data_IF_506741747788
#
_entry.id   IF_506741747788
#
_cell.length_a   1.000
_cell.length_b   1.000
_cell.length_c   1.000
_cell.angle_alpha   90.00
_cell.angle_beta   90.00
_cell.angle_gamma   90.00
#
_symmetry.space_group_name_H-M   'P 1'
#
loop_
_entity.id
_entity.type
_entity.pdbx_description
1 polymer ?
#
# COMPACT_ATOMS: atom_id res chain seq x y z
N UNK A 1 62.80 48.97 -11.43
CA UNK A 1 61.60 49.11 -11.05
C UNK A 1 60.87 48.63 -12.45
N UNK A 2 59.63 48.66 -11.77
CA UNK A 2 58.33 48.37 -12.78
C UNK A 2 57.87 46.56 -12.90
N UNK A 3 57.16 46.28 -12.26
CA UNK A 3 56.19 44.87 -12.12
C UNK A 3 55.40 45.32 -13.16
N UNK A 4 55.08 44.23 -13.82
CA UNK A 4 53.74 43.50 -13.44
C UNK A 4 53.56 42.42 -13.08
N UNK A 5 53.22 41.59 -12.06
CA UNK A 5 51.69 41.53 -11.92
C UNK A 5 50.81 40.85 -13.25
N UNK A 6 50.99 39.20 -13.59
CA UNK A 6 49.80 38.77 -14.32
C UNK A 6 49.60 37.57 -12.95
N UNK A 7 48.23 38.59 -12.61
CA UNK A 7 47.06 37.45 -11.94
C UNK A 7 46.14 37.19 -12.88
N UNK A 8 46.62 35.09 -12.84
CA UNK A 8 46.00 34.31 -13.61
C UNK A 8 44.67 34.09 -12.81
N UNK A 9 43.58 34.67 -13.00
CA UNK A 9 42.43 34.33 -12.20
C UNK A 9 41.71 32.86 -13.08
N UNK A 10 41.85 32.38 -12.39
CA UNK A 10 41.42 30.50 -12.38
C UNK A 10 39.92 31.18 -12.22
N UNK A 11 39.54 31.19 -13.28
CA UNK A 11 37.83 30.95 -13.65
C UNK A 11 37.42 29.96 -13.36
N UNK A 12 36.67 29.75 -11.66
CA UNK A 12 35.81 28.45 -11.31
C UNK A 12 34.88 28.76 -12.02
N UNK A 13 34.57 28.07 -13.31
CA UNK A 13 33.05 28.02 -13.85
C UNK A 13 32.36 27.09 -12.97
N UNK A 14 31.73 27.83 -12.25
CA UNK A 14 30.55 27.43 -10.81
C UNK A 14 29.51 26.85 -12.16
N UNK A 15 29.78 25.69 -12.74
CA UNK A 15 28.36 24.56 -13.15
C UNK A 15 27.44 25.03 -11.81
N UNK A 16 26.12 26.28 -12.05
CA UNK A 16 25.39 26.64 -11.34
C UNK A 16 24.18 25.53 -11.73
N UNK A 17 24.62 24.22 -11.09
CA UNK A 17 22.86 23.55 -10.79
C UNK A 17 22.22 24.21 -10.61
N UNK A 18 21.43 24.67 -12.08
CA UNK A 18 20.04 25.10 -11.73
C UNK A 18 19.32 23.97 -11.54
N UNK A 19 19.13 23.74 -10.13
CA UNK A 19 18.14 22.79 -10.25
C UNK A 19 16.79 22.91 -10.36
N UNK A 20 16.54 22.08 -11.95
CA UNK A 20 15.45 22.27 -12.69
C UNK A 20 14.84 21.46 -11.47
N UNK A 21 13.87 21.93 -10.81
CA UNK A 21 12.50 21.86 -10.16
C UNK A 21 11.56 21.09 -11.58
N UNK A 22 12.27 19.67 -11.90
CA UNK A 22 10.80 19.24 -12.87
C UNK A 22 10.64 18.17 -11.62
N UNK A 23 8.78 18.54 -11.09
CA UNK A 23 7.90 17.69 -10.56
C UNK A 23 8.21 16.05 -10.95
N UNK A 24 9.25 15.32 -10.31
CA UNK A 24 9.26 13.93 -10.52
C UNK A 24 9.10 13.12 -8.94
N UNK A 25 8.32 13.76 -8.14
CA UNK A 25 7.93 12.99 -7.18
C UNK A 25 6.15 13.12 -6.52
N UNK A 26 5.64 12.57 -6.74
CA UNK A 26 4.08 12.57 -6.92
C UNK A 26 3.57 12.15 -5.69
N UNK A 27 4.22 12.66 -3.95
CA UNK A 27 4.07 12.25 -2.70
C UNK A 27 4.30 13.16 -1.66
N UNK A 28 3.73 14.30 -0.85
CA UNK A 28 3.42 14.82 0.11
C UNK A 28 3.94 13.74 1.00
N UNK A 29 4.64 14.29 2.21
CA UNK A 29 4.93 13.36 3.13
C UNK A 29 4.04 14.11 3.97
N UNK A 30 2.89 13.68 5.02
CA UNK A 30 1.87 13.58 5.88
C UNK A 30 2.51 12.70 7.04
N UNK A 31 2.39 13.99 8.34
CA UNK A 31 2.61 13.96 10.07
C UNK A 31 1.67 12.80 10.01
N UNK A 32 2.52 11.57 11.23
CA UNK A 32 2.79 10.76 12.04
C UNK A 32 0.80 9.92 12.56
N UNK A 33 -0.26 10.59 12.00
CA UNK A 33 -1.70 9.93 12.12
C UNK A 33 -2.81 9.94 11.18
N UNK A 34 -2.32 8.85 10.57
CA UNK A 34 -2.99 9.10 9.28
C UNK A 34 -3.69 7.29 8.63
N UNK A 35 -4.71 6.78 9.28
CA UNK A 35 -5.61 6.17 9.63
C UNK A 35 -6.67 6.51 10.21
N UNK A 36 -8.36 6.70 9.63
CA UNK A 36 -8.72 6.31 8.29
C UNK A 36 -8.51 7.26 7.43
N UNK A 37 -8.47 6.47 6.10
CA UNK A 37 -8.56 7.35 4.78
C UNK A 37 -8.34 6.32 3.36
N UNK A 38 -8.46 7.16 2.53
CA UNK A 38 -8.45 6.23 0.99
C UNK A 38 -6.93 6.07 0.60
N UNK A 39 -6.41 5.12 0.07
CA UNK A 39 -5.12 4.71 0.07
C UNK A 39 -5.08 3.49 -1.37
N UNK A 40 -4.23 3.81 -1.63
CA UNK A 40 -3.12 2.31 -2.94
C UNK A 40 -2.29 1.71 -2.16
N UNK A 41 -2.38 0.45 -1.93
CA UNK A 41 -1.37 -0.16 -1.39
C UNK A 41 0.11 -0.43 -2.48
N UNK A 42 1.45 -0.20 -1.74
CA UNK A 42 2.16 -0.32 -2.69
C UNK A 42 3.50 -0.99 -2.12
N UNK A 43 4.29 -1.64 -2.69
CA UNK A 43 5.92 -2.27 -2.16
C UNK A 43 6.91 -1.52 -3.39
N UNK A 44 7.74 -1.50 -2.40
CA UNK A 44 8.99 -1.38 -3.47
C UNK A 44 9.63 -2.15 -4.00
N UNK A 45 9.84 -2.51 -5.24
CA UNK A 45 10.41 -3.57 -6.00
C UNK A 45 12.09 -3.52 -6.46
N UNK A 46 12.05 -1.98 -6.42
CA UNK A 46 13.90 -1.42 -6.36
C UNK A 46 14.97 -2.06 -5.82
N UNK A 47 14.92 -3.18 -5.05
CA UNK A 47 16.00 -4.24 -4.88
C UNK A 47 17.25 -4.40 -5.61
N UNK A 48 16.48 -3.95 -6.73
CA UNK A 48 17.07 -4.79 -8.12
C UNK A 48 17.84 -3.44 -9.13
N UNK A 49 16.97 -2.11 -9.33
CA UNK A 49 17.43 -1.58 -10.21
C UNK A 49 18.60 -0.21 -9.96
N UNK A 50 19.46 -0.26 -10.83
CA UNK A 50 20.92 0.48 -10.21
C UNK A 50 20.41 1.63 -11.33
N UNK A 51 18.91 2.10 -12.28
CA UNK A 51 18.61 2.85 -12.78
C UNK A 51 17.20 3.49 -12.24
N UNK A 52 17.35 4.22 -11.57
CA UNK A 52 15.44 5.31 -11.47
C UNK A 52 14.89 5.70 -12.06
N UNK A 53 14.66 5.57 -13.16
CA UNK A 53 13.78 5.59 -14.57
C UNK A 53 13.05 4.62 -14.85
N UNK A 54 13.87 3.26 -14.14
CA UNK A 54 13.10 1.83 -14.12
C UNK A 54 12.34 1.40 -13.55
N UNK A 55 12.38 2.36 -11.81
CA UNK A 55 12.33 1.88 -10.98
C UNK A 55 10.86 1.66 -10.78
N UNK A 56 10.22 0.79 -10.42
CA UNK A 56 8.57 0.04 -9.65
C UNK A 56 8.22 -0.50 -8.29
N UNK A 57 6.51 -0.11 -8.84
CA UNK A 57 6.06 -0.65 -7.52
C UNK A 57 5.49 -1.58 -8.19
N UNK A 58 5.46 -2.72 -6.69
CA UNK A 58 4.39 -3.43 -6.61
C UNK A 58 3.02 -2.78 -6.29
N UNK A 59 1.68 -2.89 -6.52
CA UNK A 59 0.35 -2.35 -6.27
C UNK A 59 -0.55 -3.84 -6.23
N UNK A 60 -1.32 -3.84 -5.22
CA UNK A 60 -2.64 -4.57 -5.03
C UNK A 60 -3.79 -3.92 -5.82
N UNK A 61 -4.47 -5.18 -6.55
CA UNK A 61 -5.81 -4.61 -7.38
C UNK A 61 -6.85 -5.77 -7.08
N UNK A 62 -8.05 -5.16 -7.33
CA UNK A 62 -8.91 -6.70 -7.46
C UNK A 62 -9.50 -6.60 -9.55
N UNK A 63 -9.95 -7.87 -9.65
CA UNK A 63 -11.50 -7.69 -10.24
C UNK A 63 -12.45 -7.65 -10.19
N UNK A 64 -12.95 -7.57 -8.74
CA UNK A 64 -14.19 -7.79 -7.73
C UNK A 64 -13.93 -9.29 -7.87
N UNK A 65 -13.28 -10.61 -8.03
CA UNK A 65 -13.49 -11.44 -7.55
C UNK A 65 -12.46 -11.85 -6.54
N UNK A 66 -11.30 -11.88 -7.14
CA UNK A 66 -10.32 -11.68 -6.51
C UNK A 66 -9.18 -11.05 -6.40
N UNK A 67 -8.20 -11.43 -5.37
CA UNK A 67 -7.30 -9.53 -4.86
C UNK A 67 -5.91 -10.43 -5.75
N UNK A 68 -5.01 -9.42 -6.24
CA UNK A 68 -4.05 -9.74 -7.36
C UNK A 68 -3.00 -8.31 -7.01
N UNK A 69 -1.77 -8.82 -7.34
CA UNK A 69 -0.61 -8.23 -7.24
C UNK A 69 0.13 -7.66 -8.96
N UNK A 70 0.30 -6.97 -9.26
CA UNK A 70 1.25 -5.85 -10.29
C UNK A 70 2.07 -5.15 -10.04
N UNK A 71 2.97 -5.09 -11.10
CA UNK A 71 4.17 -4.29 -10.95
C UNK A 71 3.99 -2.69 -12.41
N UNK A 72 4.28 -1.79 -11.74
CA UNK A 72 3.81 -0.62 -12.20
C UNK A 72 5.38 0.44 -12.14
N UNK A 73 5.36 1.29 -13.47
CA UNK A 73 6.41 1.90 -13.29
C UNK A 73 6.29 3.25 -12.01
N UNK A 74 7.37 3.74 -10.96
CA UNK A 74 7.02 4.48 -10.25
C UNK A 74 6.71 5.99 -10.47
N UNK A 75 6.96 5.95 -12.12
CA UNK A 75 7.07 7.28 -12.82
C UNK A 75 5.60 7.72 -13.40
N UNK A 76 4.21 6.43 -13.04
CA UNK A 76 3.30 6.48 -13.28
C UNK A 76 2.10 7.08 -12.33
N UNK A 77 1.59 7.74 -12.80
CA UNK A 77 0.50 8.65 -12.09
C UNK A 77 -0.32 7.77 -11.13
N UNK A 78 -0.30 7.83 -9.34
CA UNK A 78 -1.76 6.79 -9.01
C UNK A 78 -2.62 7.65 -9.53
N UNK A 79 -2.64 8.89 -9.60
CA UNK A 79 -3.95 9.37 -9.68
C UNK A 79 -4.67 9.01 -11.38
N UNK A 80 -3.74 8.23 -12.17
CA UNK A 80 -4.53 7.62 -13.61
C UNK A 80 -5.04 5.89 -13.18
N UNK A 81 -3.63 5.71 -12.12
CA UNK A 81 -3.76 3.90 -11.95
C UNK A 81 -4.85 3.81 -11.25
N UNK A 82 -5.89 4.85 -10.85
CA UNK A 82 -6.69 4.19 -9.72
C UNK A 82 -8.56 4.57 -10.81
N UNK A 83 -8.17 5.19 -11.55
CA UNK A 83 -8.89 5.59 -13.04
C UNK A 83 -8.96 4.19 -13.77
N UNK A 84 -8.14 3.43 -14.00
CA UNK A 84 -7.27 2.04 -14.87
C UNK A 84 -7.94 1.13 -14.21
N UNK A 85 -7.58 0.91 -12.46
CA UNK A 85 -7.44 -0.48 -12.02
C UNK A 85 -8.54 -0.05 -10.55
N UNK A 86 -9.15 -1.19 -10.18
CA UNK A 86 -9.75 -1.22 -8.86
C UNK A 86 -8.81 -1.20 -7.82
N UNK A 87 -8.13 -0.49 -7.42
CA UNK A 87 -6.82 -0.64 -6.76
C UNK A 87 -6.63 0.81 -5.20
N UNK A 88 -8.15 1.59 -5.65
CA UNK A 88 -8.03 2.42 -4.24
C UNK A 88 -9.10 1.77 -3.06
N UNK A 89 -8.88 1.98 -1.92
CA UNK A 89 -9.53 1.17 -0.84
C UNK A 89 -9.64 2.21 0.38
N UNK A 90 -10.95 2.51 0.83
CA UNK A 90 -10.99 3.11 1.82
C UNK A 90 -10.82 2.22 3.39
N UNK A 91 -10.10 2.72 3.79
CA UNK A 91 -9.00 2.39 5.20
C UNK A 91 -10.42 2.60 6.35
N UNK A 92 -11.30 2.08 7.03
CA UNK A 92 -11.93 2.49 8.01
C UNK A 92 -12.11 1.98 9.17
N UNK A 93 -11.70 2.76 10.58
CA UNK A 93 -11.72 2.18 11.90
C UNK A 93 -13.10 0.99 12.23
N UNK A 94 -12.89 -0.23 12.60
CA UNK A 94 -13.52 -1.04 13.06
C UNK A 94 -12.93 -0.94 14.62
N UNK A 95 -14.59 -2.04 14.94
CA UNK A 95 -14.74 -2.92 16.51
C UNK A 95 -13.69 -4.06 15.98
N UNK A 96 -13.03 -4.15 16.81
CA UNK A 96 -12.20 -6.01 17.38
C UNK A 96 -12.79 -5.92 18.71
N UNK A 97 -12.39 -7.45 19.18
CA UNK A 97 -12.59 -7.96 20.45
C UNK A 97 -11.30 -6.96 21.34
N UNK A 98 -11.42 -6.49 21.98
CA UNK A 98 -10.47 -5.80 23.16
C UNK A 98 -10.11 -4.11 23.35
N UNK A 99 -8.48 -4.00 23.12
CA UNK A 99 -8.51 -2.31 23.35
C UNK A 99 -7.58 -2.33 22.13
N UNK A 100 -7.46 -3.10 21.12
CA UNK A 100 -6.43 -2.63 20.08
C UNK A 100 -7.17 -2.11 18.86
N UNK A 101 -6.60 -1.16 17.94
CA UNK A 101 -7.63 -0.35 17.15
C UNK A 101 -7.38 -1.73 16.02
N UNK A 102 -8.73 -2.15 14.84
CA UNK A 102 -8.37 -3.01 13.97
C UNK A 102 -9.37 -1.72 12.98
N UNK A 103 -9.11 -2.27 11.38
CA UNK A 103 -9.38 -1.70 10.67
C UNK A 103 -10.31 -2.19 9.44
N UNK A 104 -10.93 -1.90 8.56
CA UNK A 104 -11.35 -2.61 7.44
C UNK A 104 -11.03 -2.14 6.59
N UNK A 105 -10.74 -2.72 4.94
CA UNK A 105 -10.33 -1.93 3.89
C UNK A 105 -11.65 -2.65 2.86
N UNK A 106 -11.66 -1.40 2.37
CA UNK A 106 -13.24 -1.51 1.70
C UNK A 106 -12.84 -0.87 0.08
N UNK A 107 -13.32 -1.32 -0.75
CA UNK A 107 -12.77 -1.06 -2.43
C UNK A 107 -13.37 0.33 -2.40
N UNK A 108 -13.13 1.45 -2.77
CA UNK A 108 -13.33 2.60 -2.99
C UNK A 108 -14.84 2.90 -3.85
N UNK A 109 -14.66 2.32 -5.14
CA UNK A 109 -15.58 2.54 -6.21
C UNK A 109 -16.90 1.32 -6.30
N UNK A 110 -16.67 0.30 -5.16
CA UNK A 110 -17.45 -0.11 -4.76
C UNK A 110 -17.92 -0.91 -3.19
N UNK A 111 -18.88 -0.16 -2.82
CA UNK A 111 -18.59 0.10 -1.02
C UNK A 111 -19.27 -1.27 -0.71
N UNK A 112 -19.56 -2.31 -1.94
CA UNK A 112 -20.22 -3.70 -1.14
C UNK A 112 -18.93 -4.56 -0.67
N UNK A 113 -18.27 -4.05 -1.63
CA UNK A 113 -17.08 -4.69 -1.81
C UNK A 113 -15.49 -4.63 -0.44
N UNK A 114 -15.39 -6.03 0.33
CA UNK A 114 -14.71 -5.45 1.44
C UNK A 114 -13.11 -6.20 1.01
N UNK A 115 -11.78 -6.28 1.50
CA UNK A 115 -11.09 -7.19 1.49
C UNK A 115 -11.32 -7.92 2.86
N UNK A 116 -10.83 -9.63 2.73
CA UNK A 116 -10.88 -10.43 3.71
C UNK A 116 -10.10 -11.97 3.40
N UNK A 117 -9.29 -12.15 4.58
CA UNK A 117 -8.24 -13.35 4.69
C UNK A 117 -8.97 -14.72 4.70
N UNK A 118 -8.75 -15.39 3.80
CA UNK A 118 -9.44 -17.01 4.20
C UNK A 118 -8.59 -18.29 3.64
N UNK A 119 -8.84 -19.75 3.73
CA UNK A 119 -8.01 -20.49 3.81
C UNK A 119 -7.77 -20.80 2.32
N UNK A 120 -7.51 -21.23 1.19
CA UNK A 120 -6.71 -21.04 -0.10
C UNK A 120 -8.22 -22.95 -0.13
N UNK A 121 -8.49 -22.98 -1.63
CA UNK A 121 -8.98 -24.51 -1.87
C UNK A 121 -7.81 -25.57 -1.13
N UNK A 122 -6.26 -25.16 -1.31
CA UNK A 122 -5.68 -26.27 -0.82
C UNK A 122 -5.46 -26.38 0.40
N UNK A 123 -6.23 -25.33 1.45
CA UNK A 123 -5.49 -25.38 2.89
C UNK A 123 -4.25 -25.31 3.32
N UNK A 124 -3.60 -25.17 2.23
CA UNK A 124 -1.85 -25.35 2.95
C UNK A 124 -1.91 -23.56 2.62
N UNK A 125 -2.70 -22.58 2.35
CA UNK A 125 -1.95 -21.39 1.99
C UNK A 125 -3.18 -20.45 2.52
N UNK A 126 -2.89 -19.31 3.15
CA UNK A 126 -4.25 -18.31 3.12
C UNK A 126 -4.53 -16.81 2.02
N UNK A 127 -5.38 -16.83 1.35
CA UNK A 127 -5.49 -15.86 -0.11
C UNK A 127 -6.60 -15.02 0.75
N UNK A 128 -5.78 -13.56 -0.08
CA UNK A 128 -6.58 -12.65 0.04
C UNK A 128 -7.39 -12.57 -1.03
N UNK A 129 -9.42 -12.32 -0.67
CA UNK A 129 -10.29 -12.45 -1.68
C UNK A 129 -11.25 -10.82 -1.02
N UNK A 130 -11.91 -10.93 -2.03
CA UNK A 130 -13.42 -9.64 -1.92
C UNK A 130 -14.24 -10.92 -1.32
N UNK A 131 -14.46 -9.16 -0.12
CA UNK A 131 -15.83 -10.30 0.89
C UNK A 131 -17.01 -9.23 0.38
N UNK A 132 -18.00 -10.05 -0.27
CA UNK A 132 -19.35 -9.12 0.37
C UNK A 132 -20.30 -8.60 1.16
N UNK A 133 -20.03 -7.75 1.58
CA UNK A 133 -20.59 -6.99 2.49
C UNK A 133 -22.16 -6.73 2.87
N UNK A 134 -22.68 -6.74 4.04
CA UNK A 134 -24.25 -6.80 4.16
C UNK A 134 -24.53 -5.14 4.37
N UNK A 135 -25.66 -5.31 3.51
CA UNK A 135 -26.35 -3.86 3.72
C UNK A 135 -26.86 -3.47 4.74
N UNK A 136 -26.72 -2.68 5.91
CA UNK A 136 -27.39 -2.43 6.83
C UNK A 136 -27.85 -0.80 6.79
N UNK A 137 -29.62 -0.97 7.73
CA UNK A 137 -30.33 -0.23 7.73
C UNK A 137 -30.64 0.34 8.72
N UNK A 138 -29.99 1.47 9.10
CA UNK A 138 -30.36 1.63 10.89
C UNK A 138 -31.27 2.29 10.82
N UNK A 139 -32.27 2.89 11.63
CA UNK A 139 -33.42 3.77 11.93
C UNK A 139 -33.07 4.75 11.76
N UNK A 140 -33.23 5.64 11.09
CA UNK A 140 -33.07 7.71 11.11
C UNK A 140 -31.84 7.70 10.43
N UNK A 141 -31.09 6.78 9.75
CA UNK A 141 -29.62 7.00 9.30
C UNK A 141 -29.92 6.34 7.58
N UNK A 142 -28.70 7.28 7.15
CA UNK A 142 -28.58 6.11 5.60
C UNK A 142 -28.16 4.87 5.82
N UNK A 143 -28.43 3.88 4.55
CA UNK A 143 -28.18 2.83 4.67
C UNK A 143 -26.21 2.30 4.66
N UNK A 144 -25.85 1.72 5.06
CA UNK A 144 -24.30 1.35 4.63
C UNK A 144 -23.83 -0.20 4.50
N UNK A 145 -22.78 -0.35 3.98
CA UNK A 145 -21.93 -1.50 3.91
C UNK A 145 -21.45 -2.16 5.17
N UNK A 146 -21.28 -3.10 6.10
CA UNK A 146 -20.87 -3.91 6.75
C UNK A 146 -19.96 -5.20 6.37
N UNK A 147 -18.98 -5.22 6.64
CA UNK A 147 -18.22 -6.92 6.47
C UNK A 147 -19.22 -7.87 7.33
N UNK A 148 -19.90 -6.82 8.16
CA UNK A 148 -20.74 -7.85 9.30
C UNK A 148 -19.95 -7.49 11.17
N UNK A 149 -20.52 -8.16 11.64
CA UNK A 149 -19.83 -8.28 13.22
C UNK A 149 -19.13 -9.12 14.04
N UNK A 150 -19.36 -10.71 12.86
CA UNK A 150 -18.98 -11.62 13.13
C UNK A 150 -17.33 -11.96 12.26
N UNK A 151 -16.68 -10.66 10.98
CA UNK A 151 -16.17 -11.11 10.05
C UNK A 151 -15.03 -10.66 10.50
N UNK A 152 -14.06 -11.25 11.22
CA UNK A 152 -12.70 -10.97 11.88
C UNK A 152 -11.70 -10.94 10.54
N UNK A 153 -12.04 -11.94 9.60
CA UNK A 153 -11.53 -12.25 8.43
C UNK A 153 -11.27 -10.71 8.00
N UNK A 154 -12.12 -10.28 8.02
CA UNK A 154 -12.40 -8.72 6.77
C UNK A 154 -11.56 -7.54 7.99
N UNK A 155 -11.10 -8.07 8.77
CA UNK A 155 -10.76 -6.92 9.66
C UNK A 155 -9.17 -7.01 9.82
N UNK A 156 -8.63 -6.24 9.78
CA UNK A 156 -7.28 -5.49 10.09
C UNK A 156 -6.20 -5.29 11.15
N UNK A 157 -5.10 -5.87 11.40
CA UNK A 157 -4.11 -4.68 12.17
C UNK A 157 -2.70 -4.10 11.32
N UNK A 158 -3.01 -2.67 11.42
CA UNK A 158 -1.87 -2.09 10.97
C UNK A 158 -0.71 -1.69 11.51
N UNK A 159 0.48 -2.59 11.78
CA UNK A 159 0.97 -2.50 12.56
C UNK A 159 2.39 -1.50 12.06
N UNK A 160 2.65 -0.25 12.20
CA UNK A 160 3.20 0.74 12.27
C UNK A 160 4.61 0.21 12.04
N UNK A 161 5.60 -0.08 11.15
CA UNK A 161 7.23 -0.77 10.51
C UNK A 161 7.86 0.51 10.57
N UNK A 162 8.16 1.14 10.02
CA UNK A 162 9.02 2.01 9.77
C UNK A 162 8.34 3.22 8.75
N UNK A 163 9.18 4.36 8.43
CA UNK A 163 9.02 5.47 7.53
C UNK A 163 10.16 5.72 6.73
N UNK A 164 9.73 5.19 5.24
CA UNK A 164 11.11 5.07 4.82
C UNK A 164 10.68 5.83 3.44
N UNK A 165 11.54 7.21 3.69
CA UNK A 165 11.75 8.36 2.37
C UNK A 165 10.62 8.90 2.53
N UNK A 166 9.62 9.29 3.76
CA UNK A 166 8.23 10.06 4.37
C UNK A 166 7.23 9.02 3.32
N UNK A 167 7.69 7.96 3.40
CA UNK A 167 6.24 7.43 2.97
C UNK A 167 6.03 6.06 3.84
N UNK A 168 4.71 5.95 4.57
CA UNK A 168 4.90 5.40 5.71
C UNK A 168 4.57 3.71 5.31
N UNK A 169 4.93 2.78 5.74
CA UNK A 169 4.90 0.93 5.78
C UNK A 169 3.97 0.78 6.83
N UNK A 170 3.63 -0.78 6.73
CA UNK A 170 2.45 -1.37 7.35
C UNK A 170 2.81 -2.93 7.22
N UNK A 171 2.92 -3.26 8.30
CA UNK A 171 2.80 -5.09 8.13
C UNK A 171 1.22 -4.94 8.89
N UNK A 172 0.83 -5.53 7.47
CA UNK A 172 -1.03 -5.47 7.54
C UNK A 172 -1.46 -7.28 8.13
N UNK A 173 -1.75 -7.48 9.22
CA UNK A 173 -2.38 -8.81 9.91
C UNK A 173 -3.55 -8.84 9.96
N UNK A 174 -4.38 -10.04 9.39
CA UNK A 174 -5.40 -10.62 9.42
C UNK A 174 -5.90 -10.48 11.04
N UNK A 175 -7.01 -9.77 11.25
CA UNK A 175 -7.55 -10.04 12.69
C UNK A 175 -8.23 -11.59 12.81
N UNK A 176 -8.67 -12.44 11.77
CA UNK A 176 -9.51 -13.25 12.20
C UNK A 176 -8.71 -14.53 11.81
N UNK A 177 -7.26 -13.92 11.78
CA UNK A 177 -6.32 -15.26 11.02
C UNK A 177 -4.79 -14.45 11.97
N UNK A 178 -5.09 -14.44 13.26
CA UNK A 178 -3.39 -13.86 14.02
C UNK A 178 -2.14 -14.82 13.48
N UNK A 179 -1.31 -13.51 13.01
CA UNK A 179 0.25 -13.77 12.41
C UNK A 179 0.02 -14.45 11.07
N UNK A 180 -0.86 -14.37 10.70
CA UNK A 180 -1.07 -14.27 9.02
C UNK A 180 -1.14 -12.65 8.45
N UNK A 181 -0.01 -12.07 7.85
CA UNK A 181 0.04 -10.65 6.95
C UNK A 181 -0.11 -10.26 5.59
N UNK A 182 -0.39 -9.66 5.16
CA UNK A 182 -0.56 -9.31 3.51
C UNK A 182 1.02 -9.82 2.74
N UNK A 183 0.77 -10.77 2.37
CA UNK A 183 2.03 -11.22 1.87
C UNK A 183 2.92 -10.60 0.02
N UNK A 184 4.06 -10.51 -0.05
CA UNK A 184 4.60 -10.27 -1.40
C UNK A 184 5.25 -11.01 -2.33
N UNK A 185 4.88 -12.44 -1.24
CA UNK A 185 5.55 -13.42 -1.84
C UNK A 185 4.08 -14.38 -2.87
N UNK A 186 4.53 -14.86 -4.24
CA UNK A 186 3.92 -15.26 -5.21
C UNK A 186 3.09 -16.85 -4.37
N UNK A 187 2.19 -17.29 -4.30
CA UNK A 187 1.21 -18.75 -3.50
C UNK A 187 2.00 -19.58 -4.68
N UNK A 188 1.93 -20.60 -4.00
CA UNK A 188 2.54 -21.89 -4.60
C UNK A 188 1.64 -22.42 -5.79
N UNK A 189 2.27 -23.73 -6.55
CA UNK A 189 2.52 -23.87 -7.70
C UNK A 189 1.15 -23.76 -8.37
N UNK A 190 -0.09 -23.96 -7.51
CA UNK A 190 -1.46 -24.29 -8.40
C UNK A 190 -2.22 -23.07 -8.27
N UNK A 191 -1.31 -22.13 -8.31
CA UNK A 191 -2.46 -20.30 -8.55
C UNK A 191 -1.72 -19.58 -9.44
N UNK A 192 -2.19 -18.57 -9.76
CA UNK A 192 -1.33 -17.78 -10.37
C UNK A 192 -0.26 -16.83 -10.08
N UNK A 193 1.09 -17.05 -10.43
CA UNK A 193 1.91 -16.21 -9.62
C UNK A 193 1.50 -14.48 -8.71
N UNK A 194 0.44 -13.86 -9.39
CA UNK A 194 0.34 -12.83 -9.13
C UNK A 194 -0.80 -12.52 -7.98
N UNK A 195 -1.83 -13.95 -7.93
CA UNK A 195 -2.78 -13.66 -6.75
C UNK A 195 -1.64 -13.42 -5.58
N UNK A 196 -2.98 -12.66 -4.54
CA UNK A 196 -2.24 -12.07 -2.95
C UNK A 196 -3.04 -13.25 -2.07
N UNK A 197 -1.37 -13.66 -1.50
CA UNK A 197 -1.63 -14.63 0.06
C UNK A 197 -1.42 -13.92 1.47
N UNK A 198 -1.66 -14.42 1.87
CA UNK A 198 -1.14 -13.70 3.48
C UNK A 198 -0.29 -14.74 3.54
N UNK A 199 1.05 -14.28 4.25
CA UNK A 199 2.36 -15.30 4.62
C UNK A 199 2.13 -15.15 6.51
N UNK A 200 2.67 -16.11 6.65
CA UNK A 200 2.77 -16.63 8.14
C UNK A 200 4.15 -16.02 8.81
N UNK A 201 3.77 -15.38 9.85
CA UNK A 201 4.73 -14.86 10.53
C UNK A 201 5.06 -14.68 12.20
N UNK A 202 5.96 -14.78 13.00
CA UNK A 202 6.16 -14.88 14.75
C UNK A 202 5.77 -13.22 14.99
N UNK A 203 6.37 -12.58 13.92
CA UNK A 203 6.16 -10.90 14.80
C UNK A 203 5.87 -10.10 13.65
N UNK A 204 5.22 -8.36 13.68
CA UNK A 204 5.17 -7.87 12.56
C UNK A 204 6.44 -7.39 12.17
N UNK A 205 7.71 -7.30 12.52
CA UNK A 205 9.14 -6.96 12.01
C UNK A 205 9.34 -7.63 11.06
N UNK A 206 9.42 -8.99 11.26
CA UNK A 206 9.38 -9.90 10.22
C UNK A 206 8.73 -9.96 8.79
N UNK A 207 7.15 -9.61 8.69
CA UNK A 207 6.38 -9.61 7.94
C UNK A 207 6.05 -8.42 7.06
N UNK A 208 5.91 -8.79 5.50
CA UNK A 208 6.23 -7.47 4.46
C UNK A 208 5.75 -6.29 4.39
N UNK A 209 6.14 -5.38 4.25
CA UNK A 209 5.52 -4.19 4.25
C UNK A 209 5.12 -3.66 3.20
N UNK A 210 4.09 -2.57 3.89
CA UNK A 210 3.28 -2.32 2.33
C UNK A 210 3.19 -0.61 2.77
N UNK A 211 4.10 -0.20 1.53
CA UNK A 211 3.78 1.13 1.51
C UNK A 211 2.02 1.62 1.45
N UNK A 212 1.43 2.74 2.09
CA UNK A 212 -0.02 3.10 2.49
C UNK A 212 0.29 4.21 1.95
N UNK A 213 -0.31 4.97 0.44
CA UNK A 213 -0.29 5.95 -0.45
C UNK A 213 -1.22 6.26 -0.79
N UNK A 214 -1.65 7.93 -0.45
CA UNK A 214 -2.98 9.12 -0.64
C UNK A 214 -2.71 9.21 -2.22
N UNK A 215 -3.98 9.06 -3.03
CA UNK A 215 -3.83 9.63 -4.38
C UNK A 215 -4.57 11.26 -3.78
N UNK A 216 -3.54 12.05 -4.88
CA UNK A 216 -3.46 13.40 -4.68
C UNK A 216 -3.84 14.28 -6.00
#
# INVERSE_FOLDING_TARGET
MKNPLFFSCVLLFAVSCSSSSSDDDPGPIVSEENLPGDYVFTKDESIFEQDPSVARYSYIYTNKSAMFRDDILKTYPLSELVKEEHCLFTVAESQCDGAKKCYTIQLTDDPELFLSAGSSSNKEEVHLFIFHGEKITPVGSPSYYSPGDDSDEARFYFHKAEDVKGVRTYAIECVGMPGWYLSDSPPGFNYAANVMTLQKESNPEGAPKWQVRTVK
#
